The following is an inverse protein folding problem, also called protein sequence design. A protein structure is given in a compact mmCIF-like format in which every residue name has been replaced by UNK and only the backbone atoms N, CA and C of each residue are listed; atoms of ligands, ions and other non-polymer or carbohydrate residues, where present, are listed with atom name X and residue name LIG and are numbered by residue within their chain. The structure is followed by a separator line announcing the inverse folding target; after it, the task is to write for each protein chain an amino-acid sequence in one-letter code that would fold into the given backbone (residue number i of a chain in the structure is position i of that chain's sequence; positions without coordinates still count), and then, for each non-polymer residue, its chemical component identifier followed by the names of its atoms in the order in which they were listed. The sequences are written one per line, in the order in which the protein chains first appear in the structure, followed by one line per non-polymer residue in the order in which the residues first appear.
data_IF_322815100749
#
_entry.id   IF_322815100749
#
_cell.length_a   1.000
_cell.length_b   1.000
_cell.length_c   1.000
_cell.angle_alpha   90.00
_cell.angle_beta   90.00
_cell.angle_gamma   90.00
#
_symmetry.space_group_name_H-M   'P 1'
#
loop_
_entity.id
_entity.type
_entity.pdbx_description
1 polymer ?
#
# COMPACT_ATOMS: atom_id res chain seq x y z
N UNK A 1 25.38 -18.27 -16.29
CA UNK A 1 24.62 -16.95 -16.39
C UNK A 1 24.96 -15.85 -14.86
N UNK A 2 25.25 -15.10 -15.54
CA UNK A 2 25.74 -13.52 -15.28
C UNK A 2 24.73 -13.04 -14.86
N UNK A 3 24.40 -12.92 -13.01
CA UNK A 3 23.43 -12.46 -12.56
C UNK A 3 24.41 -11.07 -12.49
N UNK A 4 23.59 -9.61 -12.93
CA UNK A 4 24.24 -8.26 -13.11
C UNK A 4 23.11 -8.09 -11.33
N UNK A 5 23.73 -7.60 -10.89
CA UNK A 5 22.82 -6.95 -9.51
C UNK A 5 21.95 -5.63 -10.11
N UNK A 6 21.28 -5.27 -9.81
CA UNK A 6 20.03 -4.08 -10.28
C UNK A 6 20.50 -2.92 -9.77
N UNK A 7 20.46 -1.78 -10.19
CA UNK A 7 21.09 -0.49 -9.72
C UNK A 7 20.63 0.12 -8.78
N UNK A 8 21.00 0.75 -7.71
CA UNK A 8 20.83 0.50 -6.46
C UNK A 8 19.26 1.62 -6.58
N UNK A 9 19.28 2.37 -7.55
CA UNK A 9 18.00 3.13 -7.63
C UNK A 9 16.83 2.73 -8.32
N UNK A 10 16.84 1.56 -8.53
CA UNK A 10 15.66 0.38 -9.15
C UNK A 10 15.39 -0.89 -8.81
N UNK A 11 14.93 -0.69 -7.68
CA UNK A 11 14.80 -2.00 -6.60
C UNK A 11 13.77 -2.61 -7.56
N UNK A 12 13.07 -2.33 -8.22
CA UNK A 12 11.87 -3.09 -9.16
C UNK A 12 12.32 -2.78 -10.53
N UNK A 13 11.79 -3.84 -11.09
CA UNK A 13 11.61 -3.05 -13.02
C UNK A 13 10.61 -4.22 -13.47
N UNK A 14 9.09 -3.62 -13.70
CA UNK A 14 8.39 -4.20 -15.05
C UNK A 14 8.89 -4.45 -16.33
N UNK A 15 9.03 -4.98 -16.89
CA UNK A 15 9.03 -5.41 -18.50
C UNK A 15 8.62 -6.48 -18.74
N UNK A 16 8.32 -6.52 -20.19
CA UNK A 16 7.43 -7.83 -20.96
C UNK A 16 6.39 -8.70 -20.13
N UNK A 17 5.73 -8.05 -18.68
CA UNK A 17 5.42 -8.63 -17.97
C UNK A 17 5.61 -9.72 -16.91
N UNK A 18 7.06 -9.29 -16.65
CA UNK A 18 7.84 -9.60 -15.56
C UNK A 18 8.48 -8.99 -14.90
N UNK A 19 8.22 -9.21 -13.62
CA UNK A 19 8.40 -8.01 -12.16
C UNK A 19 9.77 -8.46 -12.44
N UNK A 20 11.04 -7.59 -11.63
CA UNK A 20 12.08 -8.44 -11.49
C UNK A 20 12.41 -7.60 -9.94
N UNK A 21 12.79 -7.85 -9.02
CA UNK A 21 13.06 -7.65 -7.82
C UNK A 21 14.74 -7.61 -7.69
N UNK A 22 15.15 -6.64 -6.62
CA UNK A 22 16.81 -6.97 -5.92
C UNK A 22 16.65 -7.90 -5.21
N UNK A 23 17.21 -9.47 -5.50
CA UNK A 23 17.69 -10.24 -4.71
C UNK A 23 18.09 -9.74 -3.06
N UNK A 24 18.63 -8.54 -2.84
CA UNK A 24 19.05 -8.43 -1.48
C UNK A 24 17.82 -7.46 -0.27
N UNK A 25 16.83 -7.28 -1.16
CA UNK A 25 15.65 -6.95 -0.36
C UNK A 25 15.04 -7.80 0.63
N UNK A 26 14.56 -7.05 2.00
CA UNK A 26 14.10 -8.07 2.89
C UNK A 26 12.72 -8.47 2.30
N UNK A 27 12.07 -9.60 2.64
CA UNK A 27 10.99 -10.39 2.35
C UNK A 27 9.78 -9.08 2.08
N UNK A 28 9.53 -8.02 3.13
CA UNK A 28 8.56 -6.89 3.50
C UNK A 28 9.10 -6.11 2.22
N UNK A 29 10.37 -5.77 2.30
CA UNK A 29 10.29 -4.78 0.85
C UNK A 29 10.27 -5.31 -0.49
N UNK A 30 10.31 -6.42 -0.63
CA UNK A 30 9.99 -7.53 -1.87
C UNK A 30 8.67 -7.41 -1.69
N UNK A 31 7.47 -7.24 -1.07
CA UNK A 31 6.31 -7.33 -1.15
C UNK A 31 5.40 -5.62 -1.50
N UNK A 32 6.72 -4.81 -0.74
CA UNK A 32 5.96 -3.26 -1.37
C UNK A 32 6.41 -2.83 -2.71
N UNK A 33 7.37 -3.40 -2.72
CA UNK A 33 8.21 -3.02 -4.27
C UNK A 33 7.32 -3.23 -5.45
N UNK A 34 6.88 -4.97 -5.11
CA UNK A 34 6.16 -5.51 -6.22
C UNK A 34 4.48 -5.23 -5.49
N UNK A 35 4.32 -4.51 -5.17
CA UNK A 35 2.51 -3.81 -5.26
C UNK A 35 2.82 -2.51 -6.11
N UNK A 36 3.97 -1.71 -5.83
CA UNK A 36 3.96 -0.85 -6.45
C UNK A 36 4.62 -0.79 -7.74
N UNK A 37 5.38 -1.88 -7.84
CA UNK A 37 5.64 -2.18 -9.42
C UNK A 37 3.83 -2.70 -10.49
N UNK A 38 3.33 -3.57 -9.76
CA UNK A 38 1.95 -3.67 -10.12
C UNK A 38 1.03 -2.58 -10.24
N UNK A 39 1.03 -1.45 -9.34
CA UNK A 39 0.27 -0.09 -9.36
C UNK A 39 0.96 0.82 -10.50
N UNK A 40 2.30 0.80 -10.97
CA UNK A 40 2.29 1.52 -12.29
C UNK A 40 2.00 0.64 -13.33
N UNK A 41 2.07 -0.80 -12.89
CA UNK A 41 1.19 -1.08 -14.70
C UNK A 41 0.08 -1.03 -14.86
N UNK A 42 -0.93 -0.80 -13.77
CA UNK A 42 -2.57 -0.39 -14.03
C UNK A 42 -2.63 1.15 -14.03
N UNK A 43 -1.89 2.11 -13.29
CA UNK A 43 -1.81 3.59 -13.37
C UNK A 43 -1.17 4.20 -14.17
N UNK A 44 0.15 3.48 -14.44
CA UNK A 44 1.12 4.71 -15.20
C UNK A 44 1.14 4.43 -16.92
N UNK A 45 1.49 5.65 -17.65
CA UNK A 45 1.55 5.52 -18.90
C UNK A 45 2.82 6.54 -19.22
N UNK A 46 3.41 5.98 -20.56
CA UNK A 46 4.79 6.73 -21.21
C UNK A 46 6.12 6.60 -20.26
N UNK A 47 7.05 7.13 -20.43
CA UNK A 47 8.66 7.34 -19.88
C UNK A 47 8.51 8.47 -18.66
N UNK A 48 8.03 7.71 -17.23
CA UNK A 48 7.86 7.83 -15.86
C UNK A 48 9.58 8.30 -15.23
N UNK A 49 10.26 8.26 -15.81
CA UNK A 49 12.22 7.92 -15.35
C UNK A 49 13.08 9.46 -15.36
N UNK A 50 11.71 11.07 -15.71
CA UNK A 50 12.31 11.94 -15.47
C UNK A 50 11.31 12.43 -14.61
N UNK A 51 11.92 12.56 -13.53
CA UNK A 51 11.41 13.26 -11.94
C UNK A 51 11.88 14.52 -11.68
N UNK A 52 11.84 15.13 -13.72
CA UNK A 52 11.73 16.77 -13.00
C UNK A 52 10.49 17.28 -13.15
N UNK A 53 9.58 15.92 -14.34
CA UNK A 53 8.60 16.76 -14.58
C UNK A 53 7.15 16.25 -13.49
N UNK A 54 6.64 17.37 -13.60
CA UNK A 54 5.40 16.96 -12.28
C UNK A 54 4.40 16.19 -12.53
N UNK A 55 4.44 15.85 -13.65
CA UNK A 55 3.68 14.48 -14.36
C UNK A 55 4.14 13.17 -13.94
N UNK A 56 5.29 13.19 -14.17
CA UNK A 56 5.78 11.58 -13.72
C UNK A 56 5.96 11.91 -12.14
N UNK A 57 5.79 12.73 -11.87
CA UNK A 57 5.96 12.52 -9.83
C UNK A 57 4.15 12.55 -9.64
N UNK A 58 3.52 12.90 -10.12
CA UNK A 58 1.67 12.57 -10.14
C UNK A 58 1.72 10.96 -10.33
N UNK A 59 2.20 10.10 -11.36
CA UNK A 59 1.87 9.42 -11.41
C UNK A 59 2.38 7.92 -10.39
N UNK A 60 3.91 8.40 -10.05
CA UNK A 60 4.67 7.93 -8.83
C UNK A 60 3.77 7.70 -8.11
N UNK A 61 3.37 8.60 -7.54
CA UNK A 61 2.11 8.80 -6.05
C UNK A 61 1.02 8.08 -6.58
N UNK A 62 0.50 8.12 -7.75
CA UNK A 62 -0.70 7.53 -8.06
C UNK A 62 -0.12 5.50 -7.82
N UNK A 63 0.60 5.15 -8.49
CA UNK A 63 1.17 4.18 -8.37
C UNK A 63 1.05 3.47 -6.62
N UNK A 64 2.09 4.61 -5.70
CA UNK A 64 2.59 3.86 -4.54
C UNK A 64 0.97 3.82 -3.94
N UNK A 65 0.06 4.57 -4.20
CA UNK A 65 -1.39 4.67 -3.72
C UNK A 65 -2.22 3.22 -4.08
N UNK A 66 -2.05 2.79 -5.47
CA UNK A 66 -2.74 1.69 -5.37
C UNK A 66 -1.86 0.42 -4.99
N UNK A 67 -0.88 0.65 -4.51
CA UNK A 67 0.08 -0.34 -3.98
C UNK A 67 -0.37 -0.40 -2.73
N UNK A 68 -0.25 0.36 -1.95
CA UNK A 68 -1.08 0.72 -0.64
C UNK A 68 -2.29 0.13 -0.66
N UNK A 69 -3.22 0.27 -1.20
CA UNK A 69 -4.78 -0.13 -1.60
C UNK A 69 -4.74 -1.23 -1.62
N UNK A 70 -3.73 -1.79 -2.72
CA UNK A 70 -3.88 -3.49 -2.56
C UNK A 70 -3.31 -4.45 -1.71
N UNK A 71 -2.10 -3.72 -0.87
CA UNK A 71 -1.77 -4.78 0.27
C UNK A 71 -2.47 -4.44 1.46
N UNK A 72 -2.45 -2.87 1.29
CA UNK A 72 -4.00 -2.90 3.42
C UNK A 72 -5.00 -2.31 2.82
N UNK A 73 -5.91 -3.64 2.47
CA UNK A 73 -7.57 -3.32 2.10
C UNK A 73 -7.89 -3.13 3.40
N UNK A 74 -9.27 -2.40 3.27
CA UNK A 74 -10.21 -2.16 4.28
C UNK A 74 -11.12 -3.51 5.03
N UNK A 75 -10.72 -4.28 3.70
CA UNK A 75 -11.20 -5.69 4.72
C UNK A 75 -10.00 -6.36 5.30
N UNK A 76 -8.64 -6.40 4.85
CA UNK A 76 -7.49 -6.78 5.81
C UNK A 76 -7.21 -5.94 7.18
N UNK A 77 -7.75 -4.32 7.12
CA UNK A 77 -7.66 -3.85 8.18
C UNK A 77 -8.57 -4.12 9.53
N UNK A 78 -9.98 -4.36 8.77
CA UNK A 78 -11.42 -5.29 9.90
C UNK A 78 -10.55 -6.71 10.39
N UNK A 79 -10.04 -7.59 9.35
CA UNK A 79 -9.57 -8.26 9.81
C UNK A 79 -8.56 -8.46 11.01
N UNK A 80 -7.73 -7.63 10.67
CA UNK A 80 -6.34 -7.77 11.64
C UNK A 80 -6.97 -6.81 13.18
N UNK A 81 -8.10 -6.32 12.94
CA UNK A 81 -8.58 -5.89 14.18
C UNK A 81 -9.19 -6.82 14.78
N UNK A 82 -10.40 -7.68 14.01
CA UNK A 82 -11.24 -8.64 14.78
C UNK A 82 -10.36 -9.52 15.65
N UNK A 83 -9.10 -9.80 14.83
CA UNK A 83 -7.90 -10.87 15.97
C UNK A 83 -7.21 -10.12 16.58
N UNK A 84 -7.11 -8.99 17.32
CA UNK A 84 -6.34 -8.22 17.90
C UNK A 84 -5.12 -7.37 17.95
N UNK A 85 -4.72 -7.41 16.65
CA UNK A 85 -3.86 -6.15 15.72
C UNK A 85 -4.50 -4.83 15.78
N UNK A 86 -3.66 -4.78 16.91
CA UNK A 86 -4.31 -3.22 17.25
C UNK A 86 -3.12 -2.00 17.15
N UNK A 87 -1.83 -2.43 17.20
CA UNK A 87 -0.90 -1.48 16.56
C UNK A 87 0.22 -1.64 15.34
N UNK A 88 1.06 -0.67 15.03
CA UNK A 88 1.61 -0.74 13.81
C UNK A 88 2.84 -1.43 14.22
N UNK A 89 3.35 -2.01 14.61
CA UNK A 89 4.65 -2.84 14.91
C UNK A 89 3.96 -4.36 14.45
N UNK A 90 2.55 -4.73 14.75
CA UNK A 90 1.84 -6.03 15.14
C UNK A 90 0.74 -6.10 13.55
N UNK A 91 0.83 -5.33 13.04
CA UNK A 91 0.04 -4.40 11.64
C UNK A 91 1.25 -4.96 10.21
N UNK A 92 2.62 -4.74 10.48
CA UNK A 92 3.28 -4.74 9.57
C UNK A 92 3.85 -6.41 9.54
N UNK A 93 3.73 -6.47 10.69
CA UNK A 93 3.91 -8.59 10.87
C UNK A 93 2.99 -9.21 9.95
N UNK A 94 1.52 -8.62 10.10
CA UNK A 94 0.04 -9.23 9.73
C UNK A 94 0.14 -9.00 8.55
N UNK A 95 0.19 -7.76 7.68
CA UNK A 95 0.29 -7.56 6.73
C UNK A 95 1.76 -7.97 5.79
N UNK A 96 2.98 -8.27 6.67
CA UNK A 96 4.07 -8.61 5.66
C UNK A 96 4.74 -7.45 5.02
N UNK A 97 4.92 -6.27 5.70
CA UNK A 97 5.55 -5.07 5.02
C UNK A 97 6.24 -4.28 5.97
N UNK A 98 6.88 -2.96 5.99
CA UNK A 98 7.08 -2.99 7.41
C UNK A 98 6.41 -1.69 7.89
N UNK A 99 6.72 -1.07 8.94
CA UNK A 99 5.68 -0.29 9.84
C UNK A 99 6.10 1.10 8.99
N UNK A 100 6.62 1.85 8.72
CA UNK A 100 6.56 2.83 7.87
C UNK A 100 5.29 2.82 6.33
N UNK A 101 5.81 1.17 5.78
CA UNK A 101 4.93 1.28 5.28
C UNK A 101 3.07 1.13 5.09
N UNK A 102 2.75 0.55 6.73
CA UNK A 102 1.45 1.02 7.01
C UNK A 102 1.70 2.61 7.50
N UNK A 103 2.40 3.00 8.30
CA UNK A 103 1.81 4.29 8.17
C UNK A 103 1.45 5.18 7.23
N UNK A 104 2.28 5.11 5.94
CA UNK A 104 1.76 5.58 5.41
C UNK A 104 0.33 5.44 4.10
N UNK A 105 0.24 4.08 4.18
CA UNK A 105 -0.97 3.31 3.74
C UNK A 105 -2.51 4.23 4.84
N UNK A 106 -2.06 3.98 5.98
CA UNK A 106 -3.13 5.07 7.02
C UNK A 106 -3.15 6.17 6.64
N UNK A 107 -2.01 7.41 6.18
CA UNK A 107 -2.23 8.15 5.77
C UNK A 107 -2.63 8.62 4.46
N UNK A 108 -2.49 7.76 3.53
CA UNK A 108 -3.19 7.71 2.50
C UNK A 108 -4.54 7.82 2.33
N UNK A 109 -5.26 6.72 3.27
CA UNK A 109 -6.33 6.39 3.20
C UNK A 109 -7.36 7.56 3.59
N UNK A 110 -6.27 8.39 5.10
CA UNK A 110 -7.60 9.74 5.30
C UNK A 110 -7.42 10.88 4.72
N UNK A 111 -6.02 10.96 4.01
CA UNK A 111 -6.34 12.04 2.66
C UNK A 111 -7.41 11.70 1.54
N UNK A 112 -7.69 9.98 1.34
CA UNK A 112 -8.32 10.08 0.46
C UNK A 112 -10.25 10.25 1.16
N UNK A 113 -10.40 9.77 2.46
CA UNK A 113 -11.42 9.54 3.05
C UNK A 113 -11.90 10.49 4.31
N UNK A 114 -10.44 11.55 4.72
CA UNK A 114 -11.28 11.97 5.75
C UNK A 114 -10.92 11.18 6.97
N UNK A 115 -10.80 11.74 8.12
CA UNK A 115 -10.71 11.44 9.71
C UNK A 115 -11.11 9.63 9.60
N UNK A 116 -12.33 9.37 8.88
CA UNK A 116 -12.98 7.96 8.57
C UNK A 116 -13.73 7.45 7.84
N UNK A 117 -14.13 6.49 7.04
CA UNK A 117 -15.17 5.74 6.24
C UNK A 117 -15.78 4.65 6.67
N UNK A 118 -16.71 4.40 6.07
CA UNK A 118 -17.85 3.30 6.32
C UNK A 118 -17.56 2.71 4.62
N UNK A 119 -17.29 1.21 5.58
CA UNK A 119 -16.94 0.12 4.42
C UNK A 119 -17.58 -1.29 4.74
N UNK A 120 -18.50 -1.23 4.44
CA UNK A 120 -19.81 -2.31 4.29
C UNK A 120 -20.39 -1.87 6.10
N UNK A 121 -20.33 -2.86 7.04
CA UNK A 121 -20.95 -2.84 8.16
C UNK A 121 -20.00 -2.35 9.00
N UNK A 122 -18.70 -1.92 8.65
CA UNK A 122 -17.57 -1.16 9.77
C UNK A 122 -17.68 0.14 9.40
N UNK A 123 -16.97 1.06 10.36
CA UNK A 123 -16.76 2.17 10.51
C UNK A 123 -15.43 2.40 10.78
N UNK A 124 -14.01 2.39 9.92
CA UNK A 124 -13.07 2.48 9.92
C UNK A 124 -12.54 3.66 10.48
N UNK A 125 -12.29 4.27 11.55
CA UNK A 125 -11.56 5.79 12.00
C UNK A 125 -9.66 5.39 11.38
N UNK A 126 -8.76 6.28 11.10
CA UNK A 126 -7.76 6.60 10.63
C UNK A 126 -6.79 7.53 11.46
N UNK A 127 -7.24 8.27 12.52
CA UNK A 127 -6.53 8.82 13.73
C UNK A 127 -7.23 9.01 14.72
N UNK A 128 -6.88 8.36 15.61
CA UNK A 128 -6.50 6.92 16.00
C UNK A 128 -6.67 6.05 14.61
N UNK A 129 -6.03 4.80 14.64
CA UNK A 129 -6.51 3.62 13.47
C UNK A 129 -7.37 3.06 14.40
N UNK A 130 -8.75 2.94 14.16
CA UNK A 130 -9.62 2.09 14.73
C UNK A 130 -10.75 1.37 14.34
N UNK A 131 -11.37 0.12 14.02
CA UNK A 131 -12.47 -0.38 13.47
C UNK A 131 -13.55 -0.70 14.48
N UNK A 132 -14.69 -0.41 14.39
CA UNK A 132 -16.25 -0.57 14.80
C UNK A 132 -17.14 -1.20 14.01
N UNK A 133 -17.76 -2.17 14.84
CA UNK A 133 -19.21 -2.50 14.10
C UNK A 133 -19.89 -1.47 13.95
N UNK A 134 -20.15 -1.12 12.59
CA UNK A 134 -21.23 0.11 12.36
C UNK A 134 -23.26 -0.66 12.68
N UNK A 135 -23.50 -0.33 13.67
CA UNK A 135 -24.94 -0.82 13.66
C UNK A 135 -25.66 0.61 13.67
N UNK A 136 -26.70 0.69 12.37
CA UNK A 136 -27.43 2.01 12.38
C UNK A 136 -28.65 1.57 13.90
N UNK A 137 -28.83 2.17 14.41
CA UNK A 137 -30.02 1.98 15.46
C UNK A 137 -31.29 2.60 15.29
N UNK A 138 -31.40 3.45 14.05
CA UNK A 138 -32.50 3.78 13.60
C UNK A 138 -33.11 2.56 12.12
N UNK A 139 -33.78 1.39 13.19
CA UNK A 139 -34.20 0.68 13.11
C UNK A 139 -35.89 0.92 12.93
N UNK A 140 -36.90 1.20 12.01
CA UNK A 140 -38.26 1.05 12.00
C UNK A 140 -39.12 -0.17 12.93
#
# INVERSE_FOLDING_TARGET
MIERPMPKKMPGLYKNGVIYLDKQLSPEKSVEILAEEIGHHFTSAGDITDYSKIENMKQEVRARRFGHELIITFDGLIEAWSIGVHNIFEMAIHFGVTEEYIFEAIEHYKQRHGLSTIHGDYLIRFDPLMVYKYKDLRGE
#
